data_IF_573343696025
#
_entry.id   IF_573343696025
#
_cell.length_a   1.000
_cell.length_b   1.000
_cell.length_c   1.000
_cell.angle_alpha   90.00
_cell.angle_beta   90.00
_cell.angle_gamma   90.00
#
_symmetry.space_group_name_H-M   'P 1'
#
loop_
_entity.id
_entity.type
_entity.pdbx_description
1 polymer ?
#
# COMPACT_ATOMS: atom_id res chain seq x y z
N UNK A 1 36.81 -18.67 -29.19
CA UNK A 1 35.25 -19.00 -29.20
C UNK A 1 34.10 -19.06 -28.06
N UNK A 2 34.08 -20.18 -27.05
CA UNK A 2 33.98 -20.26 -25.89
C UNK A 2 33.44 -19.29 -25.28
N UNK A 3 34.18 -18.17 -25.11
CA UNK A 3 34.52 -16.98 -23.58
C UNK A 3 33.70 -15.65 -24.96
N UNK A 4 33.39 -16.03 -26.03
CA UNK A 4 32.66 -14.95 -26.93
C UNK A 4 31.41 -15.45 -26.85
N UNK A 5 31.08 -16.52 -27.02
CA UNK A 5 29.93 -17.19 -26.68
C UNK A 5 29.27 -16.99 -24.95
N UNK A 6 29.93 -17.28 -24.31
CA UNK A 6 29.69 -16.84 -22.79
C UNK A 6 28.92 -15.20 -22.87
N UNK A 7 29.81 -14.17 -23.22
CA UNK A 7 29.89 -12.55 -22.88
C UNK A 7 28.43 -12.53 -24.29
N UNK A 8 28.25 -13.50 -25.24
CA UNK A 8 26.93 -13.36 -26.11
C UNK A 8 25.49 -13.90 -25.31
N UNK A 9 25.56 -15.09 -24.64
CA UNK A 9 24.68 -15.29 -23.99
C UNK A 9 24.16 -14.62 -22.60
N UNK A 10 24.88 -14.09 -22.13
CA UNK A 10 25.05 -13.11 -21.12
C UNK A 10 23.81 -11.72 -21.15
N UNK A 11 25.13 -10.89 -22.73
CA UNK A 11 24.02 -10.35 -22.97
C UNK A 11 22.57 -10.18 -23.68
N UNK A 12 22.21 -11.26 -24.05
CA UNK A 12 20.70 -12.36 -24.70
C UNK A 12 19.74 -12.03 -23.28
N UNK A 13 20.77 -12.97 -22.33
CA UNK A 13 19.83 -12.91 -21.67
C UNK A 13 19.37 -11.70 -20.16
N UNK A 14 20.62 -10.44 -20.37
CA UNK A 14 19.88 -9.55 -19.96
C UNK A 14 19.28 -8.54 -20.62
N UNK A 15 18.94 -8.94 -22.05
CA UNK A 15 18.15 -8.12 -22.80
C UNK A 15 16.70 -8.62 -22.51
N UNK A 16 16.48 -10.25 -22.68
CA UNK A 16 15.33 -10.72 -21.94
C UNK A 16 15.12 -10.06 -20.40
N UNK A 17 15.78 -10.02 -19.85
CA UNK A 17 15.77 -9.37 -18.14
C UNK A 17 14.84 -8.27 -18.51
N UNK A 18 15.67 -7.67 -18.82
CA UNK A 18 15.09 -5.90 -19.44
C UNK A 18 13.65 -5.51 -19.93
N UNK A 19 13.06 -6.32 -20.96
CA UNK A 19 11.70 -6.75 -21.64
C UNK A 19 11.09 -7.17 -20.34
N UNK A 20 11.53 -8.43 -19.55
CA UNK A 20 10.51 -8.83 -18.60
C UNK A 20 10.23 -7.63 -17.49
N UNK A 21 11.31 -6.56 -17.01
CA UNK A 21 11.13 -5.44 -16.22
C UNK A 21 10.56 -4.07 -16.83
N UNK A 22 10.47 -4.01 -17.93
CA UNK A 22 9.87 -3.28 -18.80
C UNK A 22 8.13 -3.58 -18.87
N UNK A 23 7.89 -4.96 -19.76
CA UNK A 23 6.77 -4.82 -20.17
C UNK A 23 5.91 -6.95 -19.43
N UNK A 24 6.52 -6.83 -18.33
CA UNK A 24 6.20 -8.14 -17.85
C UNK A 24 4.95 -7.80 -16.99
N UNK A 25 4.88 -6.34 -16.68
CA UNK A 25 2.93 -6.02 -16.10
C UNK A 25 1.97 -6.51 -16.79
N UNK A 26 2.46 -6.38 -18.38
CA UNK A 26 1.43 -6.52 -19.36
C UNK A 26 0.48 -8.01 -19.18
N UNK A 27 1.39 -8.82 -18.83
CA UNK A 27 1.19 -10.26 -19.00
C UNK A 27 1.25 -10.36 -17.46
N UNK A 28 1.01 -9.72 -16.52
CA UNK A 28 0.64 -10.00 -15.05
C UNK A 28 -0.76 -10.64 -15.00
N UNK A 29 -0.69 -11.43 -13.78
CA UNK A 29 -2.07 -12.11 -13.18
C UNK A 29 -2.73 -11.27 -12.64
N UNK A 30 -3.42 -9.75 -12.83
CA UNK A 30 -4.28 -9.24 -12.02
C UNK A 30 -5.58 -9.23 -11.80
N UNK A 31 -6.31 -9.87 -12.81
CA UNK A 31 -7.97 -10.23 -12.63
C UNK A 31 -7.88 -11.43 -12.15
N UNK A 32 -8.83 -11.59 -11.14
CA UNK A 32 -8.69 -12.80 -10.21
C UNK A 32 -10.03 -13.56 -10.64
N UNK A 33 -11.07 -12.62 -11.42
CA UNK A 33 -12.03 -13.29 -11.99
C UNK A 33 -11.48 -13.94 -13.69
N UNK A 34 -10.95 -13.45 -13.75
CA UNK A 34 -10.26 -14.20 -15.27
C UNK A 34 -11.08 -13.83 -16.28
N UNK A 35 -12.08 -11.89 -16.28
CA UNK A 35 -12.77 -12.08 -17.09
C UNK A 35 -12.35 -11.16 -18.37
N UNK A 36 -11.13 -11.01 -18.16
CA UNK A 36 -10.25 -10.01 -19.29
C UNK A 36 -9.03 -11.26 -19.54
N UNK A 37 -8.75 -11.51 -21.33
CA UNK A 37 -7.36 -12.28 -21.41
C UNK A 37 -6.71 -11.81 -21.09
N UNK A 38 -6.12 -12.31 -20.57
CA UNK A 38 -4.28 -11.91 -20.44
C UNK A 38 -3.44 -11.50 -21.81
N UNK A 39 -2.94 -10.02 -21.50
CA UNK A 39 -1.63 -9.92 -22.89
C UNK A 39 -0.63 -10.55 -23.12
N UNK A 40 -0.33 -11.01 -24.12
CA UNK A 40 1.06 -12.12 -24.68
C UNK A 40 1.83 -11.13 -25.50
N UNK A 41 2.51 -10.13 -24.62
CA UNK A 41 3.49 -9.36 -25.10
C UNK A 41 4.91 -10.35 -25.93
N UNK A 42 5.01 -9.51 -26.87
CA UNK A 42 5.54 -10.25 -28.18
C UNK A 42 7.23 -10.05 -27.42
N UNK A 43 7.70 -9.01 -27.10
CA UNK A 43 8.58 -9.12 -25.91
C UNK A 43 9.26 -10.39 -25.21
N UNK A 44 8.79 -10.69 -24.62
CA UNK A 44 7.81 -11.37 -23.61
C UNK A 44 8.25 -13.45 -23.87
N UNK A 45 8.74 -13.29 -24.96
CA UNK A 45 8.99 -14.81 -25.88
C UNK A 45 10.17 -14.87 -25.58
N UNK A 46 10.56 -16.24 -24.38
CA UNK A 46 12.13 -16.23 -24.52
C UNK A 46 13.16 -17.05 -25.59
N UNK A 47 12.58 -17.57 -26.52
CA UNK A 47 12.86 -17.99 -28.18
C UNK A 47 13.57 -17.02 -28.71
N UNK A 48 12.66 -15.66 -28.51
CA UNK A 48 13.26 -14.68 -29.42
C UNK A 48 14.80 -14.58 -28.53
N UNK A 49 15.27 -14.49 -27.88
CA UNK A 49 16.62 -14.27 -27.02
C UNK A 49 17.33 -15.56 -26.85
N UNK A 50 17.08 -16.72 -28.05
CA UNK A 50 17.70 -17.90 -27.83
C UNK A 50 17.59 -18.79 -26.31
N UNK A 51 16.76 -18.59 -25.83
CA UNK A 51 16.23 -18.95 -24.55
C UNK A 51 15.33 -20.18 -24.36
N UNK A 52 15.23 -21.07 -23.96
CA UNK A 52 13.62 -21.85 -23.38
C UNK A 52 13.34 -21.15 -22.22
N UNK A 53 11.97 -21.40 -22.35
CA UNK A 53 10.76 -21.31 -21.33
C UNK A 53 11.20 -21.44 -19.87
N UNK A 54 11.94 -22.34 -19.56
CA UNK A 54 12.25 -22.91 -18.13
C UNK A 54 13.29 -21.80 -17.64
N UNK A 55 14.29 -21.00 -18.86
CA UNK A 55 15.42 -20.48 -18.56
C UNK A 55 14.93 -18.74 -17.84
N UNK A 56 13.69 -18.62 -18.02
CA UNK A 56 13.12 -17.30 -17.99
C UNK A 56 11.87 -17.80 -16.95
N UNK A 57 12.08 -18.56 -16.15
CA UNK A 57 10.68 -19.06 -14.93
C UNK A 57 10.67 -18.22 -14.13
N UNK A 58 11.55 -18.13 -13.75
CA UNK A 58 11.89 -17.10 -12.48
C UNK A 58 11.74 -15.27 -12.37
N UNK A 59 12.19 -14.97 -14.00
CA UNK A 59 11.22 -13.40 -14.26
C UNK A 59 10.04 -13.39 -14.63
N UNK A 60 9.15 -14.65 -15.17
CA UNK A 60 7.85 -14.86 -15.47
C UNK A 60 7.08 -14.50 -13.77
N UNK A 61 7.98 -15.18 -12.85
CA UNK A 61 7.46 -15.64 -11.48
C UNK A 61 7.52 -14.11 -10.75
N UNK A 62 8.90 -13.42 -11.14
CA UNK A 62 8.71 -11.90 -10.51
C UNK A 62 7.82 -10.39 -11.07
N UNK A 63 7.48 -10.85 -12.93
CA UNK A 63 6.91 -9.67 -12.83
C UNK A 63 5.73 -9.69 -14.08
N UNK A 64 5.62 -11.29 -14.00
CA UNK A 64 3.90 -11.96 -14.35
C UNK A 64 2.98 -12.50 -13.64
N UNK A 65 3.44 -12.28 -12.37
CA UNK A 65 2.74 -12.92 -11.06
C UNK A 65 1.53 -12.26 -11.05
N UNK A 66 1.31 -11.98 -9.45
CA UNK A 66 -0.05 -11.31 -9.13
C UNK A 66 0.16 -9.65 -8.69
N UNK A 67 1.69 -9.33 -8.88
CA UNK A 67 1.92 -7.73 -8.47
C UNK A 67 2.53 -7.08 -10.42
N UNK A 68 1.76 -6.14 -10.45
CA UNK A 68 1.91 -5.61 -11.82
C UNK A 68 3.30 -4.89 -11.72
N UNK A 69 4.31 -4.78 -12.26
CA UNK A 69 5.67 -3.70 -11.85
C UNK A 69 5.92 -2.75 -12.79
N UNK A 70 5.06 -1.73 -12.63
CA UNK A 70 4.75 -0.75 -13.76
C UNK A 70 6.62 -0.05 -13.49
N UNK A 71 7.61 -0.11 -13.53
CA UNK A 71 8.91 0.48 -13.12
C UNK A 71 9.80 0.68 -14.38
N UNK A 72 9.43 0.67 -15.78
CA UNK A 72 10.03 0.65 -16.95
C UNK A 72 9.79 2.17 -17.30
N UNK A 73 9.04 2.81 -16.27
CA UNK A 73 8.67 4.86 -16.86
C UNK A 73 9.99 5.63 -15.86
N UNK A 74 10.50 4.42 -14.80
CA UNK A 74 11.24 5.47 -13.92
C UNK A 74 12.45 6.02 -14.39
N UNK A 75 12.82 7.45 -14.62
CA UNK A 75 13.87 8.08 -15.37
C UNK A 75 15.31 7.28 -14.51
N UNK A 76 15.13 7.29 -12.98
CA UNK A 76 16.45 7.57 -12.41
C UNK A 76 16.69 6.10 -12.24
N UNK A 77 17.94 5.42 -12.75
CA UNK A 77 18.36 4.29 -12.93
C UNK A 77 18.43 3.58 -11.45
N UNK A 78 19.32 3.91 -10.83
CA UNK A 78 19.56 3.31 -9.79
C UNK A 78 18.15 3.16 -8.77
N UNK A 79 16.94 4.07 -8.69
CA UNK A 79 15.51 3.80 -8.57
C UNK A 79 15.01 2.50 -8.84
N UNK A 80 14.86 2.70 -10.12
CA UNK A 80 14.71 1.47 -11.14
C UNK A 80 15.27 -0.19 -11.18
N UNK A 81 16.77 0.36 -10.93
CA UNK A 81 17.46 -0.84 -10.12
C UNK A 81 16.78 -1.61 -9.20
N UNK A 82 17.19 -0.97 -7.99
CA UNK A 82 16.48 -0.89 -6.54
C UNK A 82 15.08 -1.84 -7.00
N UNK A 83 14.19 -1.37 -7.63
CA UNK A 83 12.64 -2.19 -7.41
C UNK A 83 12.78 -3.13 -8.39
N UNK A 84 13.25 -3.19 -9.04
CA UNK A 84 13.90 -4.85 -9.88
C UNK A 84 14.49 -5.94 -9.17
N UNK A 85 15.34 -5.28 -8.32
CA UNK A 85 15.73 -6.58 -7.33
C UNK A 85 15.26 -6.72 -6.38
N UNK A 86 14.47 -5.84 -5.70
CA UNK A 86 13.55 -6.39 -5.34
C UNK A 86 11.99 -6.63 -5.68
N UNK A 87 11.78 -7.04 -6.90
CA UNK A 87 10.81 -7.68 -7.54
C UNK A 87 11.52 -9.07 -8.27
N UNK A 88 12.74 -9.11 -8.13
CA UNK A 88 13.10 -10.36 -8.06
C UNK A 88 13.59 -10.75 -6.61
N UNK A 89 13.95 -10.80 -6.11
CA UNK A 89 14.17 -10.82 -4.51
C UNK A 89 13.34 -12.35 -3.84
N UNK A 90 13.59 -13.22 -3.27
CA UNK A 90 12.55 -14.02 -2.38
C UNK A 90 11.97 -13.62 -1.66
N UNK A 91 10.56 -13.59 -1.49
CA UNK A 91 9.67 -12.96 -1.02
C UNK A 91 9.78 -13.80 0.63
N UNK A 92 9.67 -13.01 1.76
CA UNK A 92 9.61 -13.30 3.03
C UNK A 92 8.84 -13.82 2.89
N UNK A 93 8.78 -14.95 4.40
CA UNK A 93 7.33 -15.40 5.01
C UNK A 93 6.49 -14.46 5.46
N UNK A 94 5.63 -14.41 4.73
CA UNK A 94 4.45 -13.72 5.53
C UNK A 94 4.01 -14.44 6.35
N UNK A 95 3.79 -13.85 7.68
CA UNK A 95 2.63 -14.26 9.21
C UNK A 95 1.14 -13.93 8.66
N UNK A 96 0.82 -15.45 7.88
CA UNK A 96 -0.60 -15.52 7.00
C UNK A 96 -1.12 -15.39 8.27
N UNK A 97 -1.60 -16.20 9.74
CA UNK A 97 -1.93 -16.02 11.03
C UNK A 97 -2.73 -14.69 11.55
N UNK A 98 -1.19 -13.88 11.73
CA UNK A 98 -1.13 -12.17 11.85
C UNK A 98 -2.09 -11.39 10.77
N UNK A 99 -2.26 -11.66 9.88
CA UNK A 99 -3.20 -11.01 8.61
C UNK A 99 -4.72 -11.47 9.17
N UNK A 100 -4.78 -12.99 8.93
CA UNK A 100 -6.24 -13.17 9.23
C UNK A 100 -6.93 -12.66 10.45
N UNK A 101 -5.99 -12.77 11.94
CA UNK A 101 -6.33 -12.05 13.06
C UNK A 101 -6.94 -10.81 12.85
N UNK A 102 -5.61 -9.93 12.16
CA UNK A 102 -6.23 -8.44 11.99
C UNK A 102 -7.82 -8.27 11.01
N UNK A 103 -7.62 -9.15 10.01
CA UNK A 103 -8.69 -8.98 8.85
C UNK A 103 -10.28 -9.75 10.16
N UNK A 104 -10.23 -10.67 10.55
CA UNK A 104 -11.28 -11.19 12.02
C UNK A 104 -11.43 -9.39 12.62
N UNK A 105 -10.87 -8.78 13.17
CA UNK A 105 -10.61 -7.85 14.38
C UNK A 105 -11.38 -7.25 13.46
N UNK A 106 -10.88 -6.38 12.24
CA UNK A 106 -11.66 -5.79 11.48
C UNK A 106 -13.34 -6.08 10.82
N UNK A 107 -13.31 -7.09 10.64
CA UNK A 107 -14.52 -7.17 10.60
C UNK A 107 -15.67 -7.49 11.55
N UNK A 108 -15.27 -7.70 13.15
CA UNK A 108 -16.17 -7.58 14.02
C UNK A 108 -16.49 -6.29 14.64
N UNK A 109 -15.25 -5.50 14.28
CA UNK A 109 -15.55 -4.01 14.51
C UNK A 109 -16.08 -3.32 13.65
N UNK A 110 -16.63 -3.57 12.76
CA UNK A 110 -17.06 -3.37 11.41
C UNK A 110 -19.04 -3.76 12.06
N UNK A 111 -19.11 -5.14 12.21
CA UNK A 111 -20.16 -5.88 12.73
C UNK A 111 -20.55 -5.15 13.67
N UNK A 112 -20.11 -4.74 14.87
CA UNK A 112 -20.44 -3.99 16.27
C UNK A 112 -20.51 -3.07 15.80
N UNK A 113 -20.01 -1.92 15.25
CA UNK A 113 -20.67 -0.92 14.55
C UNK A 113 -22.32 -0.84 14.23
N UNK A 114 -21.84 -1.55 13.09
CA UNK A 114 -23.33 -1.52 12.64
C UNK A 114 -24.40 -1.98 13.53
N UNK A 115 -24.35 -2.70 14.14
CA UNK A 115 -25.18 -3.21 14.94
C UNK A 115 -25.21 -2.10 15.75
N UNK A 116 -24.73 -1.28 16.72
CA UNK A 116 -24.56 -0.48 17.83
C UNK A 116 -24.74 0.40 17.08
N UNK A 117 -24.99 1.26 16.02
CA UNK A 117 -24.86 2.64 15.24
C UNK A 117 -25.48 2.27 14.24
N UNK A 118 -26.67 1.65 13.90
CA UNK A 118 -27.58 1.32 12.10
C UNK A 118 -27.38 3.05 11.72
N UNK A 119 -27.48 3.87 12.43
CA UNK A 119 -27.55 5.25 11.84
C UNK A 119 -26.79 5.58 11.24
N UNK A 120 -25.24 5.91 11.85
CA UNK A 120 -23.80 5.76 11.52
C UNK A 120 -23.49 5.31 10.34
N UNK A 121 -22.94 6.65 9.36
CA UNK A 121 -22.34 5.77 8.01
C UNK A 121 -20.79 5.40 8.04
N UNK A 122 -20.54 4.54 8.03
CA UNK A 122 -19.06 3.67 8.34
C UNK A 122 -18.66 3.27 6.88
N UNK A 123 -18.05 3.92 5.87
CA UNK A 123 -18.12 3.36 5.01
C UNK A 123 -16.76 2.28 5.30
N UNK A 124 -17.36 0.82 5.63
CA UNK A 124 -16.61 -0.33 6.08
C UNK A 124 -15.38 -1.07 4.59
N UNK A 125 -14.32 -1.85 5.24
CA UNK A 125 -13.56 -2.21 4.49
C UNK A 125 -13.91 -3.59 3.40
N UNK A 126 -15.55 -4.43 3.82
CA UNK A 126 -15.80 -5.13 2.59
C UNK A 126 -15.57 -5.00 1.10
N UNK A 127 -14.31 -6.24 0.86
CA UNK A 127 -13.54 -6.19 -0.17
C UNK A 127 -12.57 -5.98 -0.57
N UNK A 128 -12.51 -5.09 0.59
CA UNK A 128 -10.51 -4.33 0.56
C UNK A 128 -10.13 -4.64 1.35
N UNK A 129 -10.34 -5.76 2.22
CA UNK A 129 -9.55 -6.19 3.70
C UNK A 129 -8.11 -6.12 3.41
N UNK A 130 -7.95 -6.54 2.45
CA UNK A 130 -6.38 -7.10 1.96
C UNK A 130 -5.55 -5.29 2.38
N UNK A 131 -6.35 -3.97 1.90
CA UNK A 131 -5.59 -2.67 2.33
C UNK A 131 -5.19 -2.43 3.53
N UNK A 132 -5.87 -3.68 4.39
CA UNK A 132 -5.60 -3.27 6.08
C UNK A 132 -4.53 -3.93 6.74
N UNK A 133 -4.09 -4.95 6.10
CA UNK A 133 -3.20 -5.90 5.93
C UNK A 133 -1.87 -4.80 5.19
N UNK A 134 -1.76 -4.96 4.25
CA UNK A 134 -1.13 -3.75 3.29
C UNK A 134 -0.50 -2.72 4.65
N UNK A 135 -1.03 -2.04 5.13
CA UNK A 135 -1.43 -0.66 5.78
C UNK A 135 -0.48 -1.00 6.96
N UNK A 136 -0.67 -2.32 7.61
CA UNK A 136 -0.39 -2.86 8.89
C UNK A 136 1.44 -2.68 8.62
N UNK A 137 1.38 -3.65 7.27
CA UNK A 137 3.06 -3.93 7.20
C UNK A 137 3.28 -2.41 6.62
N UNK A 138 3.04 -1.62 5.84
CA UNK A 138 3.65 -0.66 5.81
C UNK A 138 4.14 0.27 7.16
N UNK A 139 3.53 0.19 8.11
CA UNK A 139 3.52 1.13 9.05
C UNK A 139 4.78 0.07 9.77
N UNK A 140 4.74 -1.45 10.11
CA UNK A 140 6.30 -1.88 10.67
C UNK A 140 7.04 -1.57 9.81
N UNK A 141 7.26 -1.73 8.33
CA UNK A 141 8.58 -1.59 7.21
C UNK A 141 8.53 0.11 7.70
N UNK A 142 8.00 1.03 8.26
CA UNK A 142 8.32 2.53 8.59
C UNK A 142 9.18 2.58 10.08
N UNK A 143 8.85 1.60 10.44
CA UNK A 143 9.04 1.40 12.16
C UNK A 143 10.80 1.06 12.26
N UNK A 144 10.99 -0.29 11.40
CA UNK A 144 11.93 -1.51 11.31
C UNK A 144 12.92 -0.24 10.48
N UNK A 145 12.42 0.91 9.50
CA UNK A 145 13.75 2.03 8.21
C UNK A 145 13.77 2.93 9.22
N UNK A 146 13.58 3.29 10.59
CA UNK A 146 13.72 3.93 11.75
C UNK A 146 12.80 5.48 11.17
N UNK A 147 11.74 5.65 10.91
CA UNK A 147 10.61 6.50 10.09
C UNK A 147 9.78 5.84 11.59
N UNK A 148 10.03 7.26 12.06
CA UNK A 148 8.48 7.21 13.54
C UNK A 148 7.85 8.36 13.20
N UNK A 149 7.53 8.68 11.93
CA UNK A 149 6.66 9.67 11.55
C UNK A 149 6.16 9.58 10.23
N UNK A 150 4.93 8.74 10.63
CA UNK A 150 4.00 8.50 8.96
C UNK A 150 2.71 9.58 9.00
N UNK A 151 2.63 10.30 7.84
CA UNK A 151 1.74 11.24 7.46
C UNK A 151 1.03 10.32 6.42
N UNK A 152 -0.70 10.43 7.00
CA UNK A 152 -1.65 9.95 5.44
C UNK A 152 -2.48 10.73 5.18
N UNK A 153 -2.57 10.95 3.81
CA UNK A 153 -3.55 11.56 3.05
C UNK A 153 -4.52 10.35 2.47
N UNK A 154 -5.55 9.98 2.97
CA UNK A 154 -6.19 8.74 2.72
C UNK A 154 -7.38 9.02 2.76
N UNK A 155 -7.91 8.31 1.93
CA UNK A 155 -9.94 7.81 1.63
C UNK A 155 -10.41 7.71 3.04
N UNK A 156 -11.83 7.49 2.31
CA UNK A 156 -12.96 7.21 4.01
C UNK A 156 -13.10 5.52 3.83
N UNK A 157 -12.60 5.05 3.09
CA UNK A 157 -13.13 3.89 3.25
C UNK A 157 -12.15 2.69 4.14
N UNK A 158 -12.66 1.97 5.10
CA UNK A 158 -11.69 1.69 6.33
C UNK A 158 -11.50 2.51 7.25
N UNK A 159 -11.98 3.93 7.14
CA UNK A 159 -11.19 4.99 8.09
C UNK A 159 -11.12 4.90 9.34
N UNK A 160 -12.54 4.40 9.66
CA UNK A 160 -12.54 4.07 11.33
C UNK A 160 -12.37 2.58 11.74
N UNK A 161 -12.31 1.69 10.93
CA UNK A 161 -11.29 0.46 11.28
C UNK A 161 -10.40 0.93 11.35
N UNK A 162 -9.39 1.33 10.55
CA UNK A 162 -7.79 2.03 10.51
C UNK A 162 -7.79 2.84 11.34
N UNK A 163 -8.22 3.91 11.65
CA UNK A 163 -8.15 4.74 13.10
C UNK A 163 -8.05 3.77 14.47
N UNK A 164 -9.00 2.94 14.73
CA UNK A 164 -9.13 2.08 15.66
C UNK A 164 -7.96 0.93 15.72
N UNK A 165 -7.78 0.20 14.38
CA UNK A 165 -6.93 -1.04 14.88
C UNK A 165 -5.63 -0.51 14.36
N UNK A 166 -5.23 0.17 13.72
CA UNK A 166 -4.10 0.46 13.19
C UNK A 166 -3.51 1.84 13.62
N UNK A 167 -4.10 2.94 13.74
CA UNK A 167 -3.42 4.24 14.16
C UNK A 167 -3.97 4.35 15.47
N UNK A 168 -4.00 3.99 16.39
CA UNK A 168 -4.42 4.28 17.84
C UNK A 168 -5.24 4.96 18.38
N UNK A 169 -6.32 4.96 17.39
CA UNK A 169 -7.57 5.63 17.95
C UNK A 169 -8.05 5.02 19.39
N UNK A 170 -8.19 5.43 20.70
CA UNK A 170 -8.97 4.72 21.49
C UNK A 170 -10.56 4.35 20.83
N UNK A 171 -10.94 2.96 21.00
CA UNK A 171 -11.87 2.26 20.90
C UNK A 171 -13.24 2.97 20.84
N UNK A 172 -13.46 3.41 22.32
CA UNK A 172 -14.29 4.59 23.22
C UNK A 172 -14.49 6.14 22.64
N UNK A 173 -13.24 6.51 22.14
CA UNK A 173 -13.45 7.72 20.88
C UNK A 173 -13.94 7.50 20.02
N UNK A 174 -13.62 6.12 19.12
CA UNK A 174 -14.33 6.09 17.49
C UNK A 174 -15.77 6.52 17.95
N UNK A 175 -15.91 5.24 18.96
CA UNK A 175 -17.50 5.30 19.21
C UNK A 175 -18.86 6.49 19.73
N UNK A 176 -18.00 6.90 20.01
CA UNK A 176 -18.34 8.41 20.99
C UNK A 176 -18.25 9.48 19.48
N UNK A 177 -17.31 9.70 19.05
CA UNK A 177 -17.67 10.34 16.95
C UNK A 177 -18.60 9.48 16.67
N UNK A 178 -18.80 8.64 16.50
CA UNK A 178 -19.80 7.79 16.04
C UNK A 178 -21.17 7.86 16.27
N UNK A 179 -21.55 8.25 17.42
CA UNK A 179 -22.31 9.02 18.37
C UNK A 179 -22.75 10.24 17.74
N UNK A 180 -21.69 11.13 17.75
CA UNK A 180 -21.79 12.38 17.18
C UNK A 180 -21.50 13.00 18.68
N UNK A 181 -20.84 12.54 19.71
CA UNK A 181 -20.15 13.30 21.11
C UNK A 181 -19.32 14.29 20.38
N UNK A 182 -19.61 15.67 20.64
CA UNK A 182 -18.71 16.78 20.42
C UNK A 182 -17.11 16.39 20.96
N UNK A 183 -16.58 16.58 19.92
CA UNK A 183 -14.61 16.61 20.53
C UNK A 183 -14.25 17.76 21.70
N UNK A 184 -14.87 18.78 20.90
CA UNK A 184 -14.62 20.00 21.51
C UNK A 184 -15.72 20.78 22.37
N UNK A 185 -15.34 21.27 23.96
CA UNK A 185 -16.37 22.08 24.81
C UNK A 185 -17.34 23.20 23.45
N UNK A 186 -18.48 22.89 23.81
CA UNK A 186 -19.43 24.26 22.97
C UNK A 186 -18.98 25.85 22.97
N UNK A 187 -17.87 26.46 23.84
CA UNK A 187 -17.27 27.40 24.11
C UNK A 187 -16.37 27.59 23.14
N UNK A 188 -15.70 26.33 22.37
CA UNK A 188 -14.82 26.31 21.46
C UNK A 188 -15.48 27.11 19.45
N UNK A 189 -16.86 27.02 20.14
CA UNK A 189 -17.50 27.14 18.73
C UNK A 189 -16.96 26.70 17.68
N UNK A 190 -16.70 25.05 18.21
CA UNK A 190 -16.90 24.21 16.86
C UNK A 190 -18.03 23.40 17.03
N UNK A 191 -18.39 22.83 15.62
CA UNK A 191 -19.43 22.44 14.93
C UNK A 191 -18.60 20.70 14.64
N UNK A 192 -19.56 19.75 15.34
CA UNK A 192 -19.38 18.42 15.01
C UNK A 192 -19.77 18.10 13.91
N UNK A 193 -18.70 17.22 13.07
CA UNK A 193 -18.65 16.73 11.58
C UNK A 193 -18.99 15.18 11.91
N UNK A 194 -19.06 14.90 10.61
CA UNK A 194 -19.08 13.41 10.54
C UNK A 194 -17.85 12.32 10.50
N UNK A 195 -17.75 11.26 11.31
CA UNK A 195 -16.64 10.57 12.02
C UNK A 195 -15.47 10.30 11.13
N UNK A 196 -15.82 10.21 10.04
CA UNK A 196 -15.03 9.41 8.97
C UNK A 196 -14.10 10.73 8.01
N UNK A 197 -14.85 12.39 8.51
CA UNK A 197 -14.35 13.32 8.20
C UNK A 197 -12.96 13.91 9.04
N UNK A 198 -13.04 13.66 10.46
CA UNK A 198 -12.13 13.75 11.68
C UNK A 198 -11.04 13.23 11.59
N UNK A 199 -9.98 14.13 11.25
CA UNK A 199 -8.28 13.81 11.57
C UNK A 199 -7.93 12.84 12.68
N UNK A 200 -6.62 12.31 12.65
CA UNK A 200 -6.32 11.58 14.01
C UNK A 200 -4.80 11.86 14.14
N UNK A 201 -4.46 12.16 15.07
CA UNK A 201 -3.43 11.67 15.21
C UNK A 201 -2.48 11.05 16.58
N UNK A 202 -2.29 10.18 16.93
CA UNK A 202 -1.14 9.17 17.55
C UNK A 202 -0.72 8.20 17.15
N UNK A 203 0.01 7.23 18.11
CA UNK A 203 1.08 6.56 18.23
C UNK A 203 0.03 5.17 17.42
N UNK A 204 0.87 4.35 16.64
CA UNK A 204 0.16 3.46 15.68
C UNK A 204 0.37 2.30 16.92
N UNK A 205 -0.23 1.11 16.92
CA UNK A 205 0.37 -0.29 17.70
C UNK A 205 1.50 -0.69 16.69
N UNK A 206 1.57 -0.64 15.54
CA UNK A 206 3.00 -1.05 14.18
C UNK A 206 3.99 -0.57 14.68
N UNK A 207 4.11 0.64 15.80
CA UNK A 207 5.26 1.48 16.12
C UNK A 207 5.26 2.56 15.81
N UNK A 208 5.20 3.60 14.67
CA UNK A 208 5.39 5.14 14.25
C UNK A 208 3.95 6.08 15.10
N UNK A 209 4.46 7.52 15.19
CA UNK A 209 3.64 8.13 15.16
C UNK A 209 2.76 8.25 13.69
N UNK A 210 1.00 8.45 13.97
CA UNK A 210 0.52 8.54 12.36
C UNK A 210 -0.25 9.37 12.78
N UNK A 211 -0.23 10.59 11.23
CA UNK A 211 -0.85 11.77 11.40
C UNK A 211 -2.22 11.50 10.07
N UNK A 212 -3.49 11.35 10.54
CA UNK A 212 -3.91 11.11 9.08
C UNK A 212 -4.95 12.75 9.13
N UNK A 213 -4.75 13.36 7.55
CA UNK A 213 -5.23 13.99 7.33
C UNK A 213 -6.89 14.35 7.46
N UNK A 214 -7.77 15.23 7.90
CA UNK A 214 -9.08 15.21 7.78
C UNK A 214 -9.45 14.84 6.30
N UNK A 215 -11.19 15.50 6.48
CA UNK A 215 -11.71 15.14 5.10
C UNK A 215 -11.13 14.53 4.01
N UNK A 216 -11.28 13.30 3.80
CA UNK A 216 -11.09 12.32 2.74
C UNK A 216 -11.68 12.32 1.44
N UNK A 217 -12.78 12.96 1.93
CA UNK A 217 -13.52 13.05 0.67
C UNK A 217 -13.48 13.71 -0.58
N UNK A 218 -12.10 14.95 -0.15
CA UNK A 218 -11.30 15.68 -0.69
C UNK A 218 -10.53 15.39 -1.60
N UNK A 219 -10.25 13.66 -1.96
CA UNK A 219 -9.22 13.49 -2.77
C UNK A 219 -8.14 13.71 -3.79
N UNK A 220 -8.33 15.35 -4.08
CA UNK A 220 -7.31 15.42 -4.82
C UNK A 220 -6.57 16.31 -4.22
N UNK A 221 -7.16 16.95 -2.86
CA UNK A 221 -6.50 17.71 -1.92
C UNK A 221 -5.66 17.08 -0.59
N UNK A 222 -6.19 16.32 -0.36
CA UNK A 222 -5.98 15.17 0.92
C UNK A 222 -4.24 14.67 0.49
N UNK A 223 -4.13 14.14 -0.44
CA UNK A 223 -2.60 13.85 -0.81
C UNK A 223 -1.89 14.80 -0.98
N UNK A 224 -1.98 16.19 -1.65
CA UNK A 224 -0.84 17.09 -1.25
C UNK A 224 -1.54 17.91 0.00
N UNK A 225 -2.01 18.03 0.77
CA UNK A 225 -1.69 18.08 2.40
C UNK A 225 -0.61 17.05 2.86
N UNK A 226 -0.94 16.09 2.84
CA UNK A 226 0.24 15.48 3.72
C UNK A 226 1.33 15.20 2.89
N UNK A 227 1.42 15.29 1.82
CA UNK A 227 2.84 15.47 1.01
C UNK A 227 3.44 17.20 1.54
N UNK A 228 2.55 17.94 1.76
CA UNK A 228 2.97 19.75 2.35
C UNK A 228 3.75 19.60 3.91
N UNK A 229 2.81 18.65 4.48
CA UNK A 229 3.10 18.45 5.99
C UNK A 229 4.65 18.11 5.86
N UNK A 230 4.45 16.72 5.48
CA UNK A 230 6.07 15.61 5.29
C UNK A 230 6.91 16.64 5.03
N UNK A 231 6.74 17.48 3.79
CA UNK A 231 7.91 18.55 3.48
C UNK A 231 8.46 19.30 4.42
N UNK A 232 7.36 20.17 5.01
CA UNK A 232 7.30 21.01 6.26
C UNK A 232 8.13 19.98 7.56
N UNK A 233 7.85 19.06 7.82
CA UNK A 233 8.47 18.35 8.99
C UNK A 233 9.55 17.96 8.77
N UNK A 234 9.98 17.55 7.25
CA UNK A 234 12.10 17.36 7.03
C UNK A 234 12.44 18.33 6.71
N UNK A 235 12.18 19.42 6.71
CA UNK A 235 12.53 21.22 6.10
C UNK A 235 12.68 21.36 8.16
N UNK A 236 11.81 20.70 8.87
CA UNK A 236 12.50 20.69 10.66
C UNK A 236 13.34 19.74 10.59
N UNK A 237 13.95 18.85 9.95
CA UNK A 237 14.76 17.72 10.64
C UNK A 237 14.65 16.41 11.03
N UNK A 238 12.94 16.35 10.93
CA UNK A 238 12.67 15.27 11.10
C UNK A 238 12.18 14.26 10.36
N UNK A 239 12.46 13.19 9.89
CA UNK A 239 12.44 11.74 9.38
C UNK A 239 11.12 11.08 9.44
N UNK A 240 10.47 11.20 8.13
CA UNK A 240 9.01 11.12 8.07
C UNK A 240 8.53 10.58 6.46
N UNK A 241 7.38 10.03 6.40
CA UNK A 241 6.90 8.90 5.41
C UNK A 241 5.77 9.38 5.11
N UNK A 242 5.43 10.19 3.62
CA UNK A 242 3.97 10.56 3.62
C UNK A 242 3.86 9.68 2.67
N UNK A 243 1.88 9.00 3.01
CA UNK A 243 1.20 8.13 2.27
C UNK A 243 0.21 8.92 1.67
N UNK A 244 0.22 8.68 0.57
CA UNK A 244 -1.33 9.63 -0.38
C UNK A 244 -1.53 8.00 -1.14
N UNK A 245 -2.94 8.17 -0.44
CA UNK A 245 -4.05 6.67 -0.68
C UNK A 245 -5.15 7.01 -1.43
#
# INVERSE_FOLDING_TARGET
EAMMNNVSRRAAFEAMAEAYRRWGWLAADLDPLSLTPRLQPVHLTPGDYGFLPEDAQHLRQSYCGKIGWEIGHIQNTERRDWLSRQAEAEAEPVNIQQSIDLIAQAELFEATCGKRMPAAKTFGLAGTEGYLVLTAEVLRSAQSSGINDVFIGGMHRGRLTQMALLFGKPLAQVIADAQGVPEFPDDYGASSDSPYHLGWQGRSPMGPQVWIAPHPSHLSIVGPVALGRARAARDAGHEVMPIAL
#
